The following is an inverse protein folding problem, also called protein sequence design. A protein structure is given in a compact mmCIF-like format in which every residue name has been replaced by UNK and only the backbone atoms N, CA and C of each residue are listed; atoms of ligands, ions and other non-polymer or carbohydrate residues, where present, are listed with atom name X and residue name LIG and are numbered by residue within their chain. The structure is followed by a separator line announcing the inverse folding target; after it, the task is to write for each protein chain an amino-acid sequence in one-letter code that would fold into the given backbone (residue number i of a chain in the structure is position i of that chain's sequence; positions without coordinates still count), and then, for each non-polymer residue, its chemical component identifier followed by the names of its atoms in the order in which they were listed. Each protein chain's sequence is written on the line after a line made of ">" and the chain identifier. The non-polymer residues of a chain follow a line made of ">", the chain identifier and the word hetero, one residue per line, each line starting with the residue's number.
data_IF_284656580046
#
_entry.id   IF_284656580046
#
_cell.length_a   1.000
_cell.length_b   1.000
_cell.length_c   1.000
_cell.angle_alpha   90.00
_cell.angle_beta   90.00
_cell.angle_gamma   90.00
#
_symmetry.space_group_name_H-M   'P 1'
#
loop_
_entity.id
_entity.type
_entity.pdbx_description
1 polymer ?
#
# COMPACT_ATOMS: atom_id res chain seq x y z
N UNK A 1 -9.42 -4.87 -8.47
CA UNK A 1 -8.75 -4.14 -7.59
C UNK A 1 -7.85 -5.12 -6.80
N UNK A 2 -6.41 -4.96 -7.69
CA UNK A 2 -5.83 -5.89 -6.49
C UNK A 2 -5.29 -5.57 -4.84
N UNK A 3 -5.73 -7.00 -3.84
CA UNK A 3 -5.28 -6.60 -3.14
C UNK A 3 -4.06 -7.18 -2.90
N UNK A 4 -3.04 -6.93 -2.90
CA UNK A 4 -1.03 -7.05 -2.57
C UNK A 4 -0.86 -7.88 -1.14
N UNK A 5 -1.72 -7.32 -0.35
CA UNK A 5 -0.98 -7.83 0.70
C UNK A 5 -2.17 -7.44 2.13
N UNK A 6 -1.88 -8.54 2.76
CA UNK A 6 -2.73 -9.03 4.14
C UNK A 6 -1.65 -9.39 5.21
N UNK A 7 -1.99 -8.58 6.52
CA UNK A 7 -1.15 -8.51 7.32
C UNK A 7 -1.98 -8.17 8.93
N UNK A 8 -1.59 -9.09 10.07
CA UNK A 8 -2.46 -8.62 11.52
C UNK A 8 -3.85 -7.51 11.06
N UNK A 9 -4.48 -8.38 10.10
CA UNK A 9 -5.70 -7.36 9.82
C UNK A 9 -5.60 -6.20 8.86
N UNK A 10 -4.81 -5.76 8.68
CA UNK A 10 -4.54 -4.66 7.62
C UNK A 10 -4.76 -5.10 5.96
N UNK A 11 -5.49 -4.57 5.31
CA UNK A 11 -5.91 -5.07 4.18
C UNK A 11 -5.11 -3.99 3.16
N UNK A 12 -3.78 -4.38 2.38
CA UNK A 12 -3.51 -3.40 1.30
C UNK A 12 -3.33 -3.61 0.22
N UNK A 13 -4.21 -2.23 -0.96
CA UNK A 13 -4.45 -2.38 -2.26
C UNK A 13 -3.75 -1.58 -3.13
N UNK A 14 -4.23 -1.84 -4.11
CA UNK A 14 -3.31 -0.76 -5.42
C UNK A 14 -4.12 -0.83 -6.43
N UNK A 15 -4.60 0.04 -6.83
CA UNK A 15 -5.45 0.26 -7.85
C UNK A 15 -4.78 0.63 -9.65
N UNK A 16 -5.28 0.24 -10.30
CA UNK A 16 -5.05 0.01 -11.84
C UNK A 16 -5.24 1.69 -12.20
N UNK A 17 -4.04 2.24 -12.78
CA UNK A 17 -4.40 3.37 -13.43
C UNK A 17 -4.09 4.75 -12.60
N UNK A 18 -4.03 4.54 -11.05
CA UNK A 18 -3.60 5.57 -10.09
C UNK A 18 -2.65 6.38 -10.08
N UNK A 19 -3.15 7.68 -9.86
CA UNK A 19 -2.34 9.47 -9.81
C UNK A 19 -1.45 9.21 -8.90
N UNK A 20 -0.01 9.89 -9.86
CA UNK A 20 0.38 10.23 -8.37
C UNK A 20 0.09 11.16 -7.35
N UNK A 21 0.63 11.28 -6.15
CA UNK A 21 2.03 11.05 -5.99
C UNK A 21 1.89 9.25 -5.51
N UNK A 22 3.21 8.52 -5.28
CA UNK A 22 3.23 7.22 -5.05
C UNK A 22 2.74 6.56 -3.82
N UNK A 23 1.49 5.86 -3.95
CA UNK A 23 0.80 5.80 -2.85
C UNK A 23 -0.02 3.90 -2.71
N UNK A 24 -0.25 3.53 -1.83
CA UNK A 24 -1.31 2.74 -1.71
C UNK A 24 -2.18 2.73 -0.48
N UNK A 25 -3.38 1.67 -0.91
CA UNK A 25 -4.54 1.81 -0.09
C UNK A 25 -4.41 1.30 1.24
N UNK A 26 -4.76 1.47 2.07
CA UNK A 26 -4.42 0.41 3.70
C UNK A 26 -6.13 0.55 3.93
N UNK A 27 -6.44 -0.82 4.84
CA UNK A 27 -7.87 -0.94 5.31
C UNK A 27 -7.87 -1.66 6.51
N UNK A 28 -8.27 -1.23 7.45
CA UNK A 28 -8.00 -1.73 9.09
C UNK A 28 -9.86 -2.01 9.62
N UNK A 29 -10.42 -2.87 9.66
CA UNK A 29 -11.83 -2.33 10.27
C UNK A 29 -12.87 -0.99 9.24
N UNK A 30 -13.14 -0.57 10.01
CA UNK A 30 -13.81 0.64 9.65
C UNK A 30 -12.49 1.80 9.25
N UNK A 31 -11.33 1.39 9.22
CA UNK A 31 -10.75 2.55 8.66
C UNK A 31 -10.12 2.90 7.20
N UNK A 32 -9.91 3.57 6.55
CA UNK A 32 -9.41 3.21 5.46
C UNK A 32 -8.52 4.56 5.26
N UNK A 33 -6.87 4.56 4.76
CA UNK A 33 -6.26 5.32 4.60
C UNK A 33 -5.18 4.90 3.27
N UNK A 34 -4.96 6.35 2.10
CA UNK A 34 -4.16 6.31 1.51
C UNK A 34 -2.41 6.65 2.46
N UNK A 35 -1.96 6.30 2.24
CA UNK A 35 -0.21 6.25 2.44
C UNK A 35 0.72 6.55 1.35
N UNK A 36 1.33 7.45 1.75
CA UNK A 36 2.48 7.46 0.74
C UNK A 36 3.63 6.33 0.96
N UNK A 37 4.10 6.08 -0.24
CA UNK A 37 4.89 4.72 -0.01
C UNK A 37 6.67 5.15 0.00
N UNK A 38 6.86 6.64 0.09
CA UNK A 38 7.86 7.05 0.05
C UNK A 38 8.09 7.66 1.19
N UNK A 39 7.06 8.61 2.38
CA UNK A 39 7.16 8.98 3.49
C UNK A 39 6.59 8.37 4.58
N UNK A 40 5.65 7.06 3.98
CA UNK A 40 5.26 6.62 5.03
C UNK A 40 3.16 7.46 5.95
N UNK A 41 3.37 8.58 5.26
CA UNK A 41 2.44 9.22 6.17
C UNK A 41 1.24 9.27 5.02
N UNK A 42 0.07 9.66 6.24
CA UNK A 42 -0.82 9.45 5.89
C UNK A 42 -1.33 10.64 4.48
N UNK A 43 -2.07 10.40 3.14
CA UNK A 43 -2.23 11.64 2.34
C UNK A 43 -3.89 11.59 2.48
N UNK A 44 -4.56 10.51 3.01
CA UNK A 44 -6.05 10.89 2.75
C UNK A 44 -6.65 10.22 4.08
N UNK A 45 -7.69 9.67 4.75
CA UNK A 45 -8.21 9.03 5.58
C UNK A 45 -7.58 9.54 7.06
N UNK A 46 -7.92 7.64 7.57
CA UNK A 46 -7.39 7.55 9.11
C UNK A 46 -7.24 6.18 8.95
N UNK A 47 -5.99 6.29 10.38
CA UNK A 47 -5.40 4.88 10.39
C UNK A 47 -5.12 4.89 12.00
N UNK A 48 -5.41 3.63 13.11
CA UNK A 48 -4.85 4.18 14.26
C UNK A 48 -3.40 3.75 14.00
N UNK A 49 -2.62 4.69 15.10
CA UNK A 49 -1.59 4.87 15.46
C UNK A 49 -0.79 3.43 15.42
N UNK A 50 -1.42 2.34 15.83
CA UNK A 50 -0.53 0.63 15.97
C UNK A 50 -0.61 0.84 15.05
N UNK A 51 -1.24 0.54 13.80
CA UNK A 51 -1.40 -0.20 12.55
C UNK A 51 -1.01 0.35 11.65
N UNK A 52 -0.77 2.11 11.80
CA UNK A 52 0.04 2.30 11.35
C UNK A 52 1.23 2.43 11.36
N UNK A 53 2.08 2.32 12.31
CA UNK A 53 3.54 2.12 12.49
C UNK A 53 3.98 0.63 11.78
N UNK A 54 2.66 -0.38 11.47
CA UNK A 54 3.51 -1.52 11.20
C UNK A 54 2.87 -1.34 9.38
N UNK A 55 2.88 -0.70 9.34
CA UNK A 55 2.37 -0.78 8.17
C UNK A 55 3.81 0.50 7.76
N UNK A 56 4.02 1.28 8.12
CA UNK A 56 5.70 1.63 7.73
C UNK A 56 6.37 0.98 7.93
N UNK A 57 6.56 0.25 8.92
CA UNK A 57 7.40 -0.39 9.27
C UNK A 57 7.68 -2.08 7.83
N UNK A 58 6.65 -2.39 7.48
CA UNK A 58 6.31 -2.87 6.09
C UNK A 58 6.77 -1.60 4.59
N UNK A 59 6.63 -0.61 5.07
CA UNK A 59 6.82 0.01 3.59
C UNK A 59 8.47 -0.38 3.35
N UNK A 60 9.19 0.23 4.61
CA UNK A 60 10.68 -0.11 4.99
C UNK A 60 11.05 -1.08 4.38
N UNK A 61 10.52 -2.12 4.41
CA UNK A 61 10.90 -3.57 4.02
C UNK A 61 10.53 -3.70 2.09
N UNK A 62 10.11 -3.49 1.88
CA UNK A 62 9.43 -3.55 0.59
C UNK A 62 8.63 -2.08 -0.07
N UNK A 63 9.86 -1.37 -0.02
CA UNK A 63 10.04 -0.36 -1.04
C UNK A 63 9.90 0.22 -2.47
N UNK A 64 10.85 -1.11 -2.63
CA UNK A 64 10.67 -1.10 -4.07
C UNK A 64 10.34 -1.85 -4.46
N UNK A 65 9.26 -2.91 -4.16
CA UNK A 65 8.24 -3.76 -4.59
C UNK A 65 7.08 -2.70 -5.06
N UNK A 66 6.83 -2.06 -4.35
CA UNK A 66 5.76 -1.42 -4.22
C UNK A 66 5.92 -0.14 -4.74
N UNK A 67 6.94 0.60 -5.48
CA UNK A 67 7.28 1.19 -5.92
C UNK A 67 6.77 0.47 -7.84
N UNK A 68 6.88 -0.72 -7.93
CA UNK A 68 7.36 -1.52 -9.33
C UNK A 68 5.43 -2.10 -9.35
N UNK A 69 5.46 -2.12 -7.99
CA UNK A 69 3.41 -2.31 -8.47
C UNK A 69 2.82 -1.02 -9.16
N UNK A 70 3.38 0.15 -8.32
CA UNK A 70 2.33 1.16 -8.82
C UNK A 70 2.82 1.48 -10.03
N UNK A 71 3.94 1.28 -10.51
CA UNK A 71 4.01 1.74 -11.86
C UNK A 71 3.64 0.48 -12.69
N UNK A 72 3.68 -0.45 -12.62
CA UNK A 72 3.62 -1.94 -13.13
C UNK A 72 2.01 -1.91 -13.35
N UNK A 73 0.91 -1.00 -12.63
CA UNK A 73 -0.45 -1.05 -12.81
C UNK A 73 -1.02 0.08 -13.76
N UNK A 74 0.25 0.82 -13.94
CA UNK A 74 0.17 2.19 -14.77
C UNK A 74 0.34 1.82 -16.32
N UNK A 75 0.94 0.58 -16.47
CA UNK A 75 0.78 0.64 -17.79
C UNK A 75 0.44 -0.81 -18.26
N UNK A 76 0.30 -0.86 -19.81
CA UNK A 76 -0.34 -2.21 -20.37
C UNK A 76 1.33 -2.52 -21.00
N UNK A 77 1.27 -4.24 -21.23
CA UNK A 77 0.38 -4.92 -20.57
C UNK A 77 0.60 -4.07 -19.03
N UNK A 78 -0.54 -4.41 -18.18
CA UNK A 78 -0.44 -4.22 -17.05
C UNK A 78 0.31 -5.53 -16.15
N UNK A 79 1.15 -5.07 -14.97
CA UNK A 79 2.26 -5.90 -14.08
C UNK A 79 2.32 -6.20 -13.13
N UNK A 80 2.21 -6.37 -12.17
CA UNK A 80 2.07 -6.63 -10.66
C UNK A 80 2.22 -8.13 -9.82
N UNK A 81 2.61 -8.05 -8.25
CA UNK A 81 3.29 -8.94 -7.51
C UNK A 81 1.98 -8.86 -6.46
N UNK A 82 1.62 -9.97 -5.56
CA UNK A 82 2.14 -9.69 -4.41
C UNK A 82 3.01 -9.76 -3.68
N UNK A 83 3.05 -9.05 -2.44
CA UNK A 83 4.11 -8.63 -1.54
C UNK A 83 4.07 -9.26 -0.18
N UNK A 84 5.29 -9.91 0.57
CA UNK A 84 5.39 -10.72 1.58
C UNK A 84 4.76 -9.59 3.04
N UNK A 85 3.91 -10.52 3.58
CA UNK A 85 3.26 -9.71 4.77
C UNK A 85 4.35 -9.31 5.88
N UNK A 86 3.88 -8.64 6.69
CA UNK A 86 5.31 -8.18 7.55
C UNK A 86 4.71 -9.35 8.54
N UNK A 87 6.02 -10.27 9.47
CA UNK A 87 5.85 -10.83 9.66
C UNK A 87 6.24 -10.65 11.76
#
# INVERSE_FOLDING_TARGET
>A
MPEICRFYGIIIKMFFNDHFPLHFHAEFGEYKAMISIETGEILQGEMPLKQLKLIQAWIILHEKELVENFEGLRKLPVSWHHIEPLK
#
